data_IF_966408491504
#
_entry.id   IF_966408491504
#
_cell.length_a   1.000
_cell.length_b   1.000
_cell.length_c   1.000
_cell.angle_alpha   90.00
_cell.angle_beta   90.00
_cell.angle_gamma   90.00
#
_symmetry.space_group_name_H-M   'P 1'
#
loop_
_entity.id
_entity.type
_entity.pdbx_description
1 polymer ?
#
# COMPACT_ATOMS: atom_id res chain seq x y z
N UNK A 1 24.40 7.68 -21.90
CA UNK A 1 23.82 7.16 -20.31
C UNK A 1 24.22 6.40 -20.02
N UNK A 2 25.13 5.81 -19.35
CA UNK A 2 25.40 4.16 -18.90
C UNK A 2 25.08 4.05 -17.41
N UNK A 3 24.11 2.76 -17.99
CA UNK A 3 23.46 2.58 -17.30
C UNK A 3 24.58 1.80 -16.15
N UNK A 4 24.61 2.01 -14.73
CA UNK A 4 25.49 1.67 -14.38
C UNK A 4 25.30 -0.55 -13.74
N UNK A 5 26.15 -1.14 -13.60
CA UNK A 5 25.46 -2.47 -13.14
C UNK A 5 24.78 -2.61 -12.23
N UNK A 6 24.32 -1.81 -10.88
CA UNK A 6 23.77 -1.33 -10.06
C UNK A 6 22.53 -1.12 -10.39
N UNK A 7 22.54 -0.12 -11.39
CA UNK A 7 20.99 0.58 -11.68
C UNK A 7 20.03 -1.02 -12.56
N UNK A 8 20.86 -1.49 -13.22
CA UNK A 8 20.26 -2.35 -14.30
C UNK A 8 19.67 -3.68 -12.95
N UNK A 9 20.67 -4.08 -11.52
CA UNK A 9 19.92 -5.01 -10.98
C UNK A 9 18.78 -4.18 -10.41
N UNK A 10 18.41 -3.12 -10.25
CA UNK A 10 17.33 -2.45 -9.43
C UNK A 10 16.59 -2.34 -9.91
N UNK A 11 16.55 -2.25 -11.21
CA UNK A 11 15.67 -2.24 -12.50
C UNK A 11 15.04 -3.60 -12.66
N UNK A 12 15.88 -4.54 -12.48
CA UNK A 12 14.84 -6.02 -12.77
C UNK A 12 14.25 -6.12 -11.06
N UNK A 13 14.82 -5.95 -10.28
CA UNK A 13 14.13 -6.32 -8.47
C UNK A 13 12.92 -5.61 -8.96
N UNK A 14 12.76 -4.34 -9.80
CA UNK A 14 11.62 -3.23 -9.42
C UNK A 14 10.84 -4.15 -10.34
N UNK A 15 10.35 -4.80 -11.74
CA UNK A 15 10.08 -4.84 -12.56
C UNK A 15 9.79 -6.22 -12.14
N UNK A 16 10.46 -7.30 -11.20
CA UNK A 16 9.95 -8.11 -10.59
C UNK A 16 9.01 -8.12 -9.53
N UNK A 17 9.05 -7.69 -8.92
CA UNK A 17 8.54 -6.74 -7.75
C UNK A 17 6.95 -6.59 -8.63
N UNK A 18 6.81 -5.76 -8.75
CA UNK A 18 5.58 -4.93 -9.78
C UNK A 18 4.90 -6.56 -10.39
N UNK A 19 5.77 -7.50 -10.76
CA UNK A 19 5.11 -8.47 -11.27
C UNK A 19 4.36 -9.51 -10.66
N UNK A 20 5.32 -9.41 -8.97
CA UNK A 20 4.37 -10.70 -7.70
C UNK A 20 3.76 -9.40 -7.04
N UNK A 21 3.45 -8.66 -6.80
CA UNK A 21 2.55 -7.28 -6.06
C UNK A 21 1.61 -7.61 -6.91
N UNK A 22 1.56 -7.26 -8.56
CA UNK A 22 0.25 -7.37 -9.46
C UNK A 22 -0.36 -8.81 -9.48
N UNK A 23 0.48 -9.91 -9.18
CA UNK A 23 0.15 -11.42 -9.63
C UNK A 23 -0.62 -11.75 -8.40
N UNK A 24 -0.23 -10.95 -7.16
CA UNK A 24 -0.55 -11.61 -5.55
C UNK A 24 -2.43 -10.93 -5.37
N UNK A 25 -2.12 -10.15 -6.03
CA UNK A 25 -4.28 -8.93 -6.15
C UNK A 25 -4.94 -10.07 -6.97
N UNK A 26 -4.74 -10.56 -7.84
CA UNK A 26 -5.30 -11.87 -9.18
C UNK A 26 -5.50 -13.17 -8.00
N UNK A 27 -3.99 -13.73 -7.27
CA UNK A 27 -4.34 -15.03 -6.91
C UNK A 27 -5.31 -14.73 -5.49
N UNK A 28 -5.33 -13.11 -4.45
CA UNK A 28 -5.97 -13.49 -3.67
C UNK A 28 -7.26 -13.39 -3.75
N UNK A 29 -7.55 -12.61 -4.72
CA UNK A 29 -9.18 -12.01 -5.44
C UNK A 29 -9.26 -13.95 -6.08
N UNK A 30 -8.78 -14.60 -6.46
CA UNK A 30 -8.90 -15.95 -7.55
C UNK A 30 -9.17 -16.71 -5.95
N UNK A 31 -8.76 -17.15 -4.83
CA UNK A 31 -8.66 -17.81 -3.57
C UNK A 31 -9.97 -17.43 -2.74
N UNK A 32 -10.10 -15.66 -2.28
CA UNK A 32 -11.36 -15.18 -2.05
C UNK A 32 -12.77 -15.42 -2.83
N UNK A 33 -13.00 -16.19 -4.04
CA UNK A 33 -14.18 -16.56 -4.72
C UNK A 33 -14.22 -17.66 -4.48
N UNK A 34 -13.39 -18.55 -4.34
CA UNK A 34 -13.16 -20.42 -4.33
C UNK A 34 -13.58 -20.38 -2.45
N UNK A 35 -13.09 -19.84 -1.54
CA UNK A 35 -13.56 -19.48 -0.20
C UNK A 35 -14.85 -19.14 -0.29
N UNK A 36 -15.75 -18.37 -0.98
CA UNK A 36 -16.89 -17.87 -0.58
C UNK A 36 -18.30 -18.93 -1.45
N UNK A 37 -17.48 -19.85 -2.24
CA UNK A 37 -18.35 -21.15 -2.29
C UNK A 37 -18.57 -21.79 -1.59
N UNK A 38 -17.49 -22.14 -0.53
CA UNK A 38 -18.01 -22.89 0.63
C UNK A 38 -18.27 -22.59 1.84
N UNK A 39 -18.14 -21.29 1.74
CA UNK A 39 -18.11 -20.23 3.10
C UNK A 39 -18.90 -18.85 2.98
N UNK A 40 -18.94 -18.26 4.01
CA UNK A 40 -19.32 -16.94 3.82
C UNK A 40 -18.32 -15.91 3.31
N UNK A 41 -18.38 -15.01 2.28
CA UNK A 41 -17.92 -14.18 1.62
C UNK A 41 -17.56 -13.30 1.97
N UNK A 42 -16.27 -12.87 1.79
CA UNK A 42 -15.84 -11.83 2.67
C UNK A 42 -16.24 -10.36 2.22
N UNK A 43 -16.98 -9.89 1.06
CA UNK A 43 -17.82 -9.02 1.09
C UNK A 43 -19.05 -8.94 2.05
N UNK A 44 -19.36 -10.48 1.84
CA UNK A 44 -20.47 -10.26 3.31
C UNK A 44 -20.00 -10.22 4.94
N UNK A 45 -18.35 -9.90 5.06
CA UNK A 45 -18.17 -9.88 6.25
C UNK A 45 -17.61 -11.16 6.77
N UNK A 46 -17.69 -12.34 6.08
CA UNK A 46 -16.74 -13.58 6.37
C UNK A 46 -15.61 -13.68 6.07
N UNK A 47 -14.90 -14.36 6.94
CA UNK A 47 -13.63 -14.71 6.83
C UNK A 47 -13.15 -16.19 6.93
N UNK A 48 -13.97 -17.03 5.62
CA UNK A 48 -13.78 -18.11 5.19
C UNK A 48 -12.65 -18.37 4.20
N UNK A 49 -12.13 -17.00 4.05
CA UNK A 49 -11.03 -17.15 2.81
C UNK A 49 -9.61 -17.58 3.55
N UNK A 50 -9.06 -16.91 5.18
CA UNK A 50 -8.45 -17.59 5.74
C UNK A 50 -7.86 -19.43 5.87
N UNK A 51 -8.94 -20.20 5.46
CA UNK A 51 -8.93 -21.39 5.38
C UNK A 51 -8.57 -22.04 3.63
N UNK A 52 -8.62 -20.83 2.84
CA UNK A 52 -8.12 -21.02 1.25
C UNK A 52 -6.90 -21.09 1.39
N UNK A 53 -6.34 -21.99 0.77
CA UNK A 53 -4.67 -22.23 0.63
C UNK A 53 -4.02 -21.15 -0.27
N UNK A 54 -5.06 -21.16 -1.25
CA UNK A 54 -4.89 -19.97 -2.46
C UNK A 54 -4.62 -18.58 -1.88
N UNK A 55 -5.21 -18.15 -0.85
CA UNK A 55 -5.36 -16.28 -0.40
C UNK A 55 -4.30 -16.50 0.29
N UNK A 56 -3.56 -17.76 0.95
CA UNK A 56 -1.90 -17.98 1.73
C UNK A 56 -1.18 -17.26 0.79
N UNK A 57 -1.34 -18.27 -0.74
CA UNK A 57 -0.17 -18.19 -1.83
C UNK A 57 -0.43 -16.72 -2.39
N UNK A 58 -1.29 -16.31 -2.51
CA UNK A 58 -1.24 -14.58 -2.59
C UNK A 58 -0.81 -13.49 -1.92
N UNK A 59 -1.00 -14.28 -0.45
CA UNK A 59 -0.34 -12.95 0.60
C UNK A 59 0.87 -13.49 0.52
N UNK A 60 1.39 -14.49 0.53
CA UNK A 60 3.11 -14.67 0.65
C UNK A 60 3.49 -14.17 -0.79
N UNK A 61 3.31 -14.61 -1.85
CA UNK A 61 3.74 -13.85 -3.15
C UNK A 61 3.52 -12.08 -2.92
N UNK A 62 2.47 -11.98 -2.09
CA UNK A 62 2.98 -9.92 -1.86
C UNK A 62 3.98 -9.61 -1.09
N UNK A 63 4.19 -10.52 0.02
CA UNK A 63 5.32 -10.53 0.42
C UNK A 63 6.94 -10.18 0.11
N UNK A 64 6.82 -11.55 -0.99
CA UNK A 64 7.91 -11.56 -1.83
C UNK A 64 8.13 -9.92 -2.49
N UNK A 65 6.78 -9.41 -3.51
CA UNK A 65 7.33 -9.07 -3.98
C UNK A 65 7.26 -7.43 -3.03
N UNK A 66 7.23 -7.60 -1.84
CA UNK A 66 7.69 -6.08 -1.25
C UNK A 66 8.85 -6.40 -0.80
N UNK A 67 9.59 -7.21 -0.49
CA UNK A 67 10.89 -7.32 -0.22
C UNK A 67 11.80 -7.14 -1.17
N UNK A 68 11.19 -7.58 -2.58
CA UNK A 68 11.83 -7.28 -4.07
C UNK A 68 12.02 -5.44 -4.21
N UNK A 69 11.03 -4.83 -3.86
CA UNK A 69 10.64 -3.66 -3.82
C UNK A 69 11.40 -2.79 -3.13
N UNK A 70 11.31 -3.45 -1.81
CA UNK A 70 12.43 -2.86 -0.88
C UNK A 70 13.91 -2.91 -1.28
N UNK A 71 14.67 -4.01 -2.08
CA UNK A 71 15.52 -4.41 -2.25
C UNK A 71 15.74 -3.42 -3.84
N UNK A 72 14.86 -3.39 -4.09
CA UNK A 72 15.14 -2.51 -5.67
C UNK A 72 15.28 -1.02 -5.25
N UNK A 73 14.83 -0.28 -4.01
CA UNK A 73 15.27 0.89 -3.77
C UNK A 73 16.61 0.53 -3.17
N UNK A 74 17.46 -0.15 -2.42
CA UNK A 74 18.38 -0.61 -2.08
C UNK A 74 19.88 -0.29 -3.03
N UNK A 75 19.44 -0.43 -4.25
CA UNK A 75 20.22 -0.63 -5.94
C UNK A 75 20.28 0.56 -6.51
N UNK A 76 18.86 1.14 -6.56
CA UNK A 76 18.43 2.20 -7.53
C UNK A 76 17.87 3.51 -7.04
N UNK A 77 17.97 4.14 -7.86
CA UNK A 77 17.41 5.76 -7.02
C UNK A 77 15.24 5.39 -7.12
N UNK A 78 14.98 5.88 -6.18
CA UNK A 78 13.66 6.20 -6.12
C UNK A 78 12.93 6.43 -7.26
N UNK A 79 13.44 7.91 -7.95
CA UNK A 79 13.14 8.42 -8.97
C UNK A 79 12.56 7.59 -10.22
N UNK A 80 12.99 6.13 -10.35
CA UNK A 80 13.20 5.26 -11.12
C UNK A 80 12.40 4.22 -10.59
N UNK A 81 12.44 3.95 -9.30
CA UNK A 81 11.80 2.37 -8.88
C UNK A 81 10.35 2.77 -8.60
N UNK A 82 9.88 4.25 -8.26
CA UNK A 82 8.54 4.23 -8.01
C UNK A 82 7.49 4.01 -9.36
N UNK A 83 8.18 4.74 -10.22
CA UNK A 83 6.60 4.46 -11.55
C UNK A 83 7.25 3.53 -11.81
N UNK A 84 8.13 2.34 -11.89
CA UNK A 84 7.89 0.82 -11.93
C UNK A 84 7.08 0.29 -11.32
N UNK A 85 6.63 0.87 -9.80
CA UNK A 85 5.98 0.25 -9.37
C UNK A 85 4.47 0.27 -9.45
N UNK A 86 4.11 1.08 -10.46
CA UNK A 86 2.96 1.44 -11.34
C UNK A 86 2.47 0.53 -11.84
N UNK A 87 3.44 -0.28 -12.69
CA UNK A 87 3.68 -1.20 -13.39
C UNK A 87 2.49 -2.53 -12.45
N UNK A 88 2.90 -2.57 -11.86
CA UNK A 88 2.08 -3.45 -11.16
C UNK A 88 0.39 -3.49 -11.08
N UNK A 89 -0.16 -2.57 -11.38
CA UNK A 89 -1.52 -2.07 -11.64
C UNK A 89 -1.72 -2.55 -13.03
N UNK A 90 -1.02 -2.65 -13.96
CA UNK A 90 -1.19 -2.89 -15.38
C UNK A 90 -1.31 -4.67 -15.28
N UNK A 91 0.02 -5.15 -14.80
CA UNK A 91 0.51 -6.17 -14.55
C UNK A 91 -1.05 -6.96 -13.71
N UNK A 92 -1.62 -6.60 -12.83
CA UNK A 92 -3.16 -7.01 -12.32
C UNK A 92 -4.06 -6.72 -13.02
N UNK A 93 -4.25 -5.96 -13.96
CA UNK A 93 -5.42 -5.66 -14.51
C UNK A 93 -5.05 -6.68 -16.05
N UNK A 94 -4.12 -6.84 -16.68
CA UNK A 94 -4.07 -7.25 -17.83
C UNK A 94 -3.88 -9.03 -17.18
N UNK A 95 -3.68 -9.76 -16.13
CA UNK A 95 -3.93 -10.58 -15.23
C UNK A 95 -5.33 -11.11 -15.11
N UNK A 96 -5.81 -10.29 -14.49
CA UNK A 96 -7.48 -10.19 -14.37
C UNK A 96 -8.20 -10.59 -15.01
N UNK A 97 -7.97 -10.09 -16.51
CA UNK A 97 -8.56 -10.20 -17.81
C UNK A 97 -8.32 -11.66 -17.94
N UNK A 98 -7.35 -12.54 -18.02
CA UNK A 98 -7.11 -13.15 -18.28
C UNK A 98 -7.07 -14.43 -17.48
N UNK A 99 -6.88 -14.41 -16.11
CA UNK A 99 -7.36 -15.58 -15.11
C UNK A 99 -8.63 -15.58 -14.79
N UNK A 100 -8.73 -14.11 -14.33
CA UNK A 100 -10.54 -14.27 -13.70
C UNK A 100 -11.53 -13.85 -14.87
N UNK A 101 -10.92 -13.81 -16.02
CA UNK A 101 -12.14 -13.44 -16.83
C UNK A 101 -13.02 -12.36 -17.33
N UNK A 102 -12.27 -11.14 -16.53
CA UNK A 102 -12.87 -10.21 -15.68
C UNK A 102 -12.71 -8.80 -17.34
N UNK A 103 -14.21 -8.60 -17.82
CA UNK A 103 -13.96 -7.22 -18.86
C UNK A 103 -13.00 -6.66 -18.53
N UNK A 104 -12.22 -5.91 -19.18
CA UNK A 104 -11.36 -4.61 -19.39
C UNK A 104 -12.05 -3.48 -19.33
N UNK A 105 -12.27 -2.69 -18.79
CA UNK A 105 -13.63 -1.83 -19.18
C UNK A 105 -12.36 -0.31 -19.50
N UNK A 106 -12.83 0.52 -20.79
CA UNK A 106 -11.73 1.34 -21.07
C UNK A 106 -11.52 2.42 -19.52
N UNK A 107 -12.31 1.95 -18.66
CA UNK A 107 -12.07 3.31 -17.57
C UNK A 107 -10.98 3.07 -16.82
N UNK A 108 -10.68 1.35 -17.25
CA UNK A 108 -9.70 0.72 -16.53
C UNK A 108 -8.29 1.04 -17.19
N UNK A 109 -8.39 1.02 -18.21
CA UNK A 109 -7.00 1.20 -19.21
C UNK A 109 -7.01 2.70 -18.71
N UNK A 110 -8.00 3.58 -19.08
CA UNK A 110 -7.83 4.68 -18.58
C UNK A 110 -6.89 5.36 -17.40
N UNK A 111 -7.82 4.39 -16.20
CA UNK A 111 -6.74 4.41 -14.62
C UNK A 111 -5.53 3.87 -14.92
N UNK A 112 -5.17 3.12 -15.62
CA UNK A 112 -3.83 2.57 -15.55
C UNK A 112 -3.27 3.30 -15.93
N UNK A 113 -3.43 4.29 -17.54
CA UNK A 113 -2.28 5.38 -18.06
C UNK A 113 -2.79 6.42 -17.14
N UNK A 114 -3.65 7.00 -16.25
CA UNK A 114 -3.35 7.90 -15.66
C UNK A 114 -2.41 7.71 -14.09
N UNK A 115 -2.58 6.16 -13.93
CA UNK A 115 -1.27 6.08 -12.66
C UNK A 115 0.29 6.10 -12.77
N UNK A 116 -0.05 5.14 -14.08
CA UNK A 116 1.67 5.62 -14.41
C UNK A 116 1.95 7.14 -14.72
N UNK A 117 1.12 8.03 -15.58
CA UNK A 117 1.85 9.52 -15.56
C UNK A 117 1.87 9.68 -14.28
N UNK A 118 0.72 10.06 -13.07
CA UNK A 118 0.54 10.68 -12.31
C UNK A 118 1.99 10.39 -11.29
N UNK A 119 2.42 8.89 -10.98
CA UNK A 119 3.29 8.28 -10.39
C UNK A 119 4.80 9.21 -10.53
N UNK A 120 4.60 9.23 -12.02
CA UNK A 120 5.95 9.78 -12.45
C UNK A 120 6.30 11.42 -12.33
N UNK A 121 5.19 11.71 -12.55
CA UNK A 121 4.46 13.20 -12.29
C UNK A 121 4.80 13.73 -11.13
N UNK A 122 4.58 12.70 -9.94
CA UNK A 122 5.28 13.10 -8.75
C UNK A 122 6.25 12.93 -8.34
N UNK A 123 6.98 11.96 -8.64
CA UNK A 123 8.54 11.54 -8.78
C UNK A 123 9.39 13.00 -8.90
N UNK A 124 8.93 13.25 -10.18
CA UNK A 124 9.70 14.48 -11.29
C UNK A 124 9.59 15.51 -10.36
N UNK A 125 8.39 16.09 -9.42
CA UNK A 125 8.26 17.23 -8.80
C UNK A 125 8.58 17.26 -7.18
N UNK A 126 8.89 15.97 -6.56
CA UNK A 126 8.73 15.85 -5.27
C UNK A 126 10.04 16.26 -5.02
N UNK A 127 10.20 17.34 -3.81
CA UNK A 127 11.18 17.99 -3.16
C UNK A 127 11.90 17.40 -2.51
N UNK A 128 13.52 17.43 -2.03
CA UNK A 128 14.08 16.34 -1.38
C UNK A 128 13.47 16.15 0.06
N UNK A 129 13.08 14.97 0.48
CA UNK A 129 12.63 15.03 1.93
C UNK A 129 13.58 15.39 2.98
N UNK A 130 13.57 16.11 3.75
CA UNK A 130 14.43 16.39 4.96
C UNK A 130 13.96 15.65 5.81
N UNK A 131 15.40 15.50 6.09
CA UNK A 131 15.38 14.68 8.06
C UNK A 131 14.95 14.79 8.73
N UNK A 132 14.04 13.90 9.80
CA UNK A 132 13.48 14.54 10.61
C UNK A 132 14.47 13.93 11.36
N UNK A 133 15.25 14.36 12.71
CA UNK A 133 15.85 14.15 13.64
C UNK A 133 15.39 13.64 14.87
N UNK A 134 14.06 13.89 15.34
CA UNK A 134 13.50 13.50 16.62
C UNK A 134 11.96 12.93 16.73
N UNK A 135 12.10 12.05 17.58
CA UNK A 135 10.72 10.57 17.66
C UNK A 135 9.66 11.69 18.61
N UNK A 136 10.12 12.53 19.71
CA UNK A 136 9.51 13.67 20.30
C UNK A 136 8.61 14.79 19.59
N UNK A 137 8.73 15.00 18.58
CA UNK A 137 8.43 16.08 17.57
C UNK A 137 7.24 15.71 16.74
N UNK A 138 7.39 14.14 16.56
CA UNK A 138 5.96 13.13 15.97
C UNK A 138 4.72 12.87 17.11
N UNK A 139 5.34 12.84 18.14
CA UNK A 139 4.22 12.55 19.24
C UNK A 139 3.24 13.30 19.54
N UNK A 140 3.58 14.86 19.17
CA UNK A 140 2.82 15.91 19.79
C UNK A 140 2.21 16.29 18.81
N UNK A 141 2.08 15.94 17.39
CA UNK A 141 1.72 15.87 15.98
C UNK A 141 0.89 15.02 15.81
N UNK A 142 0.99 13.61 16.06
CA UNK A 142 -0.04 12.55 16.17
C UNK A 142 -1.41 13.23 16.41
N UNK A 143 -1.29 13.67 17.28
CA UNK A 143 -2.67 14.13 18.20
C UNK A 143 -4.22 14.82 17.58
N UNK A 144 -3.55 15.52 16.51
CA UNK A 144 -4.57 16.49 15.59
C UNK A 144 -5.09 16.06 14.38
N UNK A 145 -4.62 15.27 13.84
CA UNK A 145 -5.90 14.79 12.36
C UNK A 145 -6.84 13.73 13.08
N UNK A 146 -6.94 13.41 14.52
CA UNK A 146 -7.89 12.27 14.90
C UNK A 146 -9.51 13.15 14.21
N UNK A 147 -9.32 14.43 13.69
CA UNK A 147 -10.89 15.09 13.99
C UNK A 147 -11.22 14.96 12.43
N UNK A 148 -10.07 14.71 11.11
CA UNK A 148 -10.27 14.35 9.80
C UNK A 148 -10.72 12.84 9.39
N UNK A 149 -9.84 11.92 11.07
CA UNK A 149 -10.45 10.42 10.55
C UNK A 149 -11.86 10.15 11.14
N UNK A 150 -12.39 11.09 11.42
CA UNK A 150 -13.70 10.66 12.64
C UNK A 150 -15.48 11.04 10.99
N UNK A 151 -14.66 12.17 10.04
CA UNK A 151 -15.57 12.53 9.25
C UNK A 151 -15.64 11.48 8.13
N UNK A 152 -14.81 11.06 7.71
CA UNK A 152 -14.40 10.58 6.47
C UNK A 152 -15.41 9.27 6.15
N UNK A 153 -15.99 8.16 7.59
CA UNK A 153 -16.34 7.40 7.60
C UNK A 153 -17.96 7.20 7.67
N UNK A 154 -18.55 8.26 7.42
CA UNK A 154 -19.91 8.91 7.83
C UNK A 154 -21.25 8.96 6.98
N UNK A 155 -20.54 8.44 5.54
CA UNK A 155 -21.24 8.71 4.07
C UNK A 155 -20.64 7.30 3.09
N UNK A 156 -22.14 6.07 3.39
CA UNK A 156 -21.81 5.22 2.23
C UNK A 156 -21.49 3.82 2.38
N UNK A 157 -22.36 2.58 2.78
CA UNK A 157 -22.36 1.30 3.02
C UNK A 157 -22.39 0.57 1.37
N UNK A 158 -22.39 1.71 0.28
CA UNK A 158 -22.89 0.71 -1.09
C UNK A 158 -21.50 0.91 -2.16
N UNK A 159 -20.37 2.10 -1.57
CA UNK A 159 -19.61 2.18 -3.26
C UNK A 159 -17.99 1.97 -2.83
N UNK A 160 -17.73 1.16 -4.05
CA UNK A 160 -15.83 0.92 -3.64
C UNK A 160 -15.07 2.06 -3.34
N UNK A 161 -15.59 3.52 -3.20
CA UNK A 161 -14.65 4.52 -2.96
C UNK A 161 -14.41 3.81 -1.10
N UNK A 162 -15.33 3.49 -0.74
CA UNK A 162 -15.78 4.33 0.79
C UNK A 162 -14.89 3.07 1.26
N UNK A 163 -14.88 1.25 0.46
CA UNK A 163 -14.23 0.81 1.24
C UNK A 163 -12.51 0.67 0.67
N UNK A 164 -11.87 1.40 -0.31
CA UNK A 164 -10.90 1.58 -0.92
C UNK A 164 -10.34 2.81 0.20
N UNK A 165 -11.42 3.86 0.31
CA UNK A 165 -11.05 4.69 0.93
C UNK A 165 -10.90 4.81 2.43
N UNK A 166 -11.52 3.71 3.23
CA UNK A 166 -11.02 3.34 4.59
C UNK A 166 -9.86 2.77 4.35
N UNK A 167 -9.25 1.36 3.49
CA UNK A 167 -8.08 0.92 3.10
C UNK A 167 -7.23 1.78 2.97
N UNK A 168 -7.64 2.81 1.97
CA UNK A 168 -5.90 3.95 1.62
C UNK A 168 -5.94 4.75 3.07
N UNK A 169 -6.88 4.86 3.77
CA UNK A 169 -6.33 5.92 5.09
C UNK A 169 -5.50 5.16 5.82
N UNK A 170 -6.39 3.97 6.32
CA UNK A 170 -5.46 2.92 7.37
C UNK A 170 -3.96 2.54 7.28
N UNK A 171 -3.65 2.36 5.50
CA UNK A 171 -2.67 2.34 4.74
C UNK A 171 -1.89 3.73 5.07
N UNK A 172 -1.97 4.76 4.90
CA UNK A 172 -1.10 5.64 5.00
C UNK A 172 -0.85 5.99 6.50
N UNK A 173 -1.72 6.02 7.25
CA UNK A 173 -1.47 5.88 8.69
C UNK A 173 -0.43 4.91 9.24
N UNK A 174 -0.37 3.47 8.42
CA UNK A 174 0.07 2.33 8.49
C UNK A 174 2.09 3.19 8.26
N UNK A 175 1.99 4.04 7.18
CA UNK A 175 3.57 4.20 6.44
C UNK A 175 3.87 5.19 7.34
N UNK A 176 3.28 6.40 7.97
CA UNK A 176 3.64 7.28 9.02
C UNK A 176 4.08 6.42 9.95
N UNK A 177 3.54 5.52 10.37
CA UNK A 177 3.75 4.83 12.19
C UNK A 177 4.89 3.81 11.74
N UNK A 178 5.35 3.17 10.53
CA UNK A 178 6.43 3.14 9.88
C UNK A 178 7.61 3.58 9.82
N UNK A 179 7.09 4.49 9.52
CA UNK A 179 8.42 6.12 9.53
C UNK A 179 9.16 5.88 10.59
N UNK A 180 8.09 6.20 11.67
CA UNK A 180 8.21 6.56 12.83
C UNK A 180 9.08 5.64 13.56
N UNK A 181 8.53 4.18 13.37
CA UNK A 181 9.36 3.24 14.12
C UNK A 181 10.64 2.77 13.73
N UNK A 182 10.74 3.34 12.06
CA UNK A 182 12.08 2.98 11.52
C UNK A 182 12.86 4.07 12.01
N UNK A 183 12.78 5.42 12.44
CA UNK A 183 13.57 6.12 12.81
C UNK A 183 13.49 5.51 14.55
N UNK A 184 13.09 5.52 14.92
CA UNK A 184 13.03 4.82 16.61
C UNK A 184 13.90 3.53 17.21
N UNK A 185 14.15 2.64 15.72
CA UNK A 185 14.81 1.33 15.38
C UNK A 185 16.26 2.14 15.24
N UNK A 186 16.43 2.88 14.06
CA UNK A 186 17.81 3.72 13.61
C UNK A 186 18.55 4.23 15.08
N UNK A 187 17.74 4.71 16.05
CA UNK A 187 17.97 5.81 17.21
C UNK A 187 18.34 4.86 17.95
N UNK A 188 17.77 3.46 18.16
CA UNK A 188 18.36 2.05 18.98
C UNK A 188 19.41 2.03 18.62
N UNK A 189 19.83 1.44 17.79
CA UNK A 189 21.11 1.10 16.73
C UNK A 189 21.87 1.91 17.21
N UNK A 190 22.11 3.27 17.13
CA UNK A 190 22.96 4.20 17.19
C UNK A 190 23.42 4.62 19.05
N UNK A 191 22.52 3.29 19.83
CA UNK A 191 23.52 3.05 21.32
C UNK A 191 21.98 4.02 21.86
N UNK A 192 20.55 4.57 21.78
CA UNK A 192 19.88 5.36 22.71
C UNK A 192 18.53 4.63 22.81
N UNK A 193 18.43 3.35 23.51
CA UNK A 193 17.76 2.26 23.42
C UNK A 193 16.16 2.82 23.46
N UNK A 194 15.26 3.35 22.43
CA UNK A 194 13.54 3.52 21.75
C UNK A 194 12.92 3.07 22.30
N UNK A 195 13.05 1.17 22.99
CA UNK A 195 12.37 0.49 23.14
C UNK A 195 11.50 0.33 24.39
N UNK A 196 12.04 1.51 25.54
CA UNK A 196 12.27 1.95 26.82
C UNK A 196 10.56 2.76 26.50
N UNK A 197 10.62 3.41 25.25
CA UNK A 197 9.56 4.24 25.27
C UNK A 197 7.92 3.85 25.40
N UNK A 198 6.80 4.06 25.99
CA UNK A 198 5.97 3.59 26.03
C UNK A 198 5.22 4.07 23.94
N UNK A 199 5.84 4.81 23.79
CA UNK A 199 5.39 5.58 22.32
C UNK A 199 5.82 4.38 21.29
N UNK A 200 7.19 3.67 21.35
CA UNK A 200 7.48 2.94 20.39
C UNK A 200 6.10 1.42 20.25
N UNK A 201 5.84 0.85 21.55
CA UNK A 201 5.10 -0.09 21.50
C UNK A 201 3.64 0.23 21.44
N UNK A 202 3.38 2.08 21.13
CA UNK A 202 1.66 2.10 20.76
C UNK A 202 1.78 2.30 19.20
N UNK A 203 2.73 2.69 18.23
CA UNK A 203 3.05 3.00 16.95
C UNK A 203 2.90 1.86 16.60
N UNK A 204 3.28 0.56 17.53
CA UNK A 204 3.32 -0.58 17.15
C UNK A 204 1.85 -1.39 16.78
N UNK A 205 1.10 -1.18 17.98
CA UNK A 205 0.08 -1.67 17.81
C UNK A 205 -0.79 -0.74 17.02
N UNK A 206 -0.96 0.08 16.76
CA UNK A 206 -1.47 0.57 15.87
C UNK A 206 -1.08 0.40 14.16
N UNK A 207 0.19 -0.03 14.18
CA UNK A 207 0.88 -0.42 12.71
C UNK A 207 -0.16 -2.12 12.80
N UNK A 208 -0.14 -3.00 13.83
CA UNK A 208 -0.86 -4.30 13.25
C UNK A 208 -2.15 -4.15 13.15
N UNK A 209 -2.87 -3.19 14.33
CA UNK A 209 -4.25 -3.16 14.29
C UNK A 209 -4.46 -2.38 12.51
N UNK A 210 -3.87 -1.48 12.01
CA UNK A 210 -4.37 -0.63 10.92
C UNK A 210 -3.85 -1.63 9.14
N UNK A 211 -2.97 -2.60 9.76
CA UNK A 211 -2.77 -3.85 8.45
C UNK A 211 -3.71 -4.76 8.58
N UNK A 212 -4.62 -5.05 9.65
CA UNK A 212 -5.51 -6.05 9.64
C UNK A 212 -6.79 -5.47 9.33
N UNK A 213 -6.89 -3.75 9.46
CA UNK A 213 -8.15 -3.27 8.99
C UNK A 213 -8.01 -3.37 7.29
N UNK A 214 -6.80 -3.06 6.95
CA UNK A 214 -6.38 -3.09 5.51
C UNK A 214 -7.02 -4.11 4.83
N UNK A 215 -6.06 -5.07 5.44
CA UNK A 215 -6.60 -6.49 5.27
C UNK A 215 -7.81 -6.83 4.89
N UNK A 216 -8.84 -6.76 5.60
CA UNK A 216 -10.32 -6.85 5.91
C UNK A 216 -11.10 -5.80 4.86
N UNK A 217 -10.50 -4.62 4.57
CA UNK A 217 -11.49 -4.12 3.64
C UNK A 217 -10.88 -4.09 2.24
N UNK A 218 -9.58 -4.37 1.94
CA UNK A 218 -8.79 -4.80 0.58
C UNK A 218 -9.96 -5.94 0.06
N UNK A 219 -9.94 -6.77 1.40
CA UNK A 219 -10.46 -8.30 0.73
C UNK A 219 -12.00 -7.88 0.72
N UNK A 220 -12.43 -7.34 1.25
CA UNK A 220 -13.67 -7.33 0.80
C UNK A 220 -13.96 -6.53 -0.11
N UNK A 221 -13.45 -5.43 -0.91
CA UNK A 221 -13.35 -4.72 -1.95
C UNK A 221 -13.37 -5.64 -3.33
N UNK A 222 -12.01 -6.71 -3.14
CA UNK A 222 -11.72 -7.83 -4.24
C UNK A 222 -12.67 -8.59 -4.23
N UNK A 223 -13.36 -9.11 -2.97
CA UNK A 223 -13.99 -9.86 -3.42
C UNK A 223 -15.52 -9.09 -4.34
N UNK A 224 -16.68 -8.29 -3.95
CA UNK A 224 -17.41 -7.09 -4.04
C UNK A 224 -16.86 -6.53 -5.67
N UNK A 225 -15.97 -6.23 -6.04
CA UNK A 225 -15.79 -5.41 -7.38
C UNK A 225 -14.79 -5.75 -8.23
N UNK A 226 -14.67 -5.47 -9.38
CA UNK A 226 -13.49 -6.01 -10.47
C UNK A 226 -12.29 -5.14 -10.57
N UNK A 227 -11.57 -6.30 -10.25
CA UNK A 227 -10.03 -6.07 -10.23
C UNK A 227 -9.57 -5.01 -10.99
N UNK A 228 -9.71 -5.00 -12.34
CA UNK A 228 -9.12 -4.06 -12.87
C UNK A 228 -9.98 -2.09 -13.04
N UNK A 229 -11.02 -2.30 -11.94
CA UNK A 229 -11.20 -0.76 -11.37
C UNK A 229 -10.48 -0.84 -9.75
N UNK A 230 -10.89 -1.32 -9.06
CA UNK A 230 -9.93 -1.51 -7.90
C UNK A 230 -8.14 -1.20 -7.52
N UNK A 231 -7.80 -2.16 -8.58
CA UNK A 231 -5.92 -1.67 -8.37
C UNK A 231 -6.08 -0.16 -8.90
N UNK A 232 -6.71 0.47 -9.59
CA UNK A 232 -5.90 1.90 -10.31
C UNK A 232 -6.37 2.59 -8.78
N UNK A 233 -7.75 2.52 -8.54
CA UNK A 233 -8.58 3.32 -7.60
C UNK A 233 -7.58 3.45 -6.23
N UNK A 234 -7.64 2.38 -5.81
CA UNK A 234 -6.66 1.60 -4.63
C UNK A 234 -5.13 2.76 -5.04
N UNK A 235 -4.84 2.48 -5.64
CA UNK A 235 -3.37 3.10 -6.01
C UNK A 235 -3.26 4.94 -5.73
N UNK A 236 -4.69 5.09 -6.28
CA UNK A 236 -4.66 6.89 -6.21
C UNK A 236 -5.14 7.26 -5.03
N UNK A 237 -6.29 6.34 -5.01
CA UNK A 237 -6.14 6.79 -3.57
C UNK A 237 -5.43 6.54 -2.18
N UNK A 238 -4.26 5.55 -1.92
CA UNK A 238 -3.47 5.77 -1.30
C UNK A 238 -2.57 6.45 -1.68
N UNK A 239 -1.96 6.60 -2.62
CA UNK A 239 -0.83 7.90 -2.71
C UNK A 239 -1.27 8.81 -2.05
N UNK A 240 -2.46 9.61 -2.93
CA UNK A 240 -2.95 10.66 -2.43
C UNK A 240 -3.18 10.80 -0.78
N UNK A 241 -3.75 10.42 0.09
CA UNK A 241 -3.74 10.05 0.86
C UNK A 241 -2.49 10.20 2.16
N UNK A 242 -1.53 9.32 1.69
CA UNK A 242 0.05 9.43 1.39
C UNK A 242 0.56 10.60 1.59
N UNK A 243 0.56 11.16 0.83
CA UNK A 243 1.28 12.37 0.32
C UNK A 243 0.26 13.44 1.21
N UNK A 244 -1.41 13.40 0.87
CA UNK A 244 -1.86 14.45 2.23
C UNK A 244 -0.83 14.17 3.70
N UNK A 245 -0.91 13.04 4.43
CA UNK A 245 -0.39 12.71 5.80
C UNK A 245 0.66 13.26 5.98
N UNK A 246 1.71 12.73 4.94
CA UNK A 246 3.49 13.21 5.30
C UNK A 246 3.25 14.59 4.78
N UNK A 247 2.03 15.31 4.03
CA UNK A 247 2.42 16.96 3.97
C UNK A 247 1.93 17.45 5.53
N UNK A 248 0.93 16.82 6.09
CA UNK A 248 0.86 17.54 7.17
C UNK A 248 1.80 16.69 8.31
N UNK A 249 2.30 16.05 8.73
CA UNK A 249 3.51 15.68 9.71
C UNK A 249 4.50 16.31 8.94
N UNK A 250 4.72 17.02 7.87
CA UNK A 250 5.93 17.67 8.10
C UNK A 250 5.67 19.61 7.76
N UNK A 251 4.46 19.98 7.68
CA UNK A 251 4.14 21.22 8.20
C UNK A 251 3.85 21.36 9.24
N UNK A 252 4.34 20.63 10.34
CA UNK A 252 4.10 20.83 11.75
C UNK A 252 4.85 20.56 12.86
N UNK A 253 5.71 20.26 11.57
CA UNK A 253 7.57 19.82 12.56
C UNK A 253 8.20 21.44 11.96
N UNK A 254 7.87 22.43 11.06
CA UNK A 254 8.41 23.51 11.03
C UNK A 254 7.69 24.54 11.89
#
# INVERSE_FOLDING_TARGET
MVISSDNVHGLILALSSSLFIGSSFIVKKKGLKRAGVHGIRAGSGGYSYLYEPLWWVGMTTMVVGEVANFAAYAYAPAILVTPLGALSIIFSAVLAHFILQEKLHIFGVLGCVLCVVGSTSIVLHAPQEKAIESVKEVWHLATEPVLIFLFVPRYGQTHLLVYIGICSLMGSLTVMSVKALGIALKLTFSGVNQFIYFQTWFFTVVVIVCCLLQMVYLNKALDTFNTAVISPVYYVMFTTFTIIASMIMFKVIQ
#
